data_IF_221304818015
#
_entry.id   IF_221304818015
#
_cell.length_a   1.000
_cell.length_b   1.000
_cell.length_c   1.000
_cell.angle_alpha   90.00
_cell.angle_beta   90.00
_cell.angle_gamma   90.00
#
_symmetry.space_group_name_H-M   'P 1'
#
loop_
_entity.id
_entity.type
_entity.pdbx_description
1 polymer ?
#
# COMPACT_ATOMS: atom_id res chain seq x y z
N UNK A 1 30.11 10.46 25.69
CA UNK A 1 28.97 9.37 26.02
C UNK A 1 28.60 8.97 24.79
N UNK A 2 28.88 7.80 24.45
CA UNK A 2 28.49 6.88 22.68
C UNK A 2 27.35 7.35 22.48
N UNK A 3 26.13 8.12 21.69
CA UNK A 3 25.17 7.48 21.54
C UNK A 3 25.07 6.60 20.47
N UNK A 4 24.14 5.06 21.40
CA UNK A 4 23.63 4.13 20.80
C UNK A 4 22.92 4.43 19.83
N UNK A 5 22.72 4.41 18.68
CA UNK A 5 21.66 4.72 17.78
C UNK A 5 20.11 4.06 18.38
N UNK A 6 19.20 4.48 18.63
CA UNK A 6 18.01 3.56 18.73
C UNK A 6 17.22 2.85 17.84
N UNK A 7 17.52 2.89 16.60
CA UNK A 7 17.83 1.29 16.13
C UNK A 7 18.06 0.28 16.39
N UNK A 8 19.15 -0.18 17.47
CA UNK A 8 19.97 -1.09 17.98
C UNK A 8 18.93 -1.84 18.84
N UNK A 9 18.19 -0.54 19.63
CA UNK A 9 17.31 -0.85 20.63
C UNK A 9 16.14 -1.47 20.60
N UNK A 10 15.83 -1.10 18.76
CA UNK A 10 14.35 -1.85 18.58
C UNK A 10 14.82 -3.09 17.93
N UNK A 11 15.89 -3.42 17.59
CA UNK A 11 15.80 -4.54 17.07
C UNK A 11 16.27 -6.13 17.69
N UNK A 12 17.24 -5.11 19.17
CA UNK A 12 17.37 -6.25 20.15
C UNK A 12 15.87 -6.35 21.25
N UNK A 13 14.64 -5.57 20.94
CA UNK A 13 13.62 -6.03 21.65
C UNK A 13 12.71 -6.87 21.06
N UNK A 14 12.78 -7.23 19.76
CA UNK A 14 12.23 -8.14 18.76
C UNK A 14 13.00 -9.67 18.87
N UNK A 15 14.22 -9.92 19.19
CA UNK A 15 14.55 -11.18 19.87
C UNK A 15 14.29 -12.04 20.48
N UNK A 16 13.81 -11.25 21.73
CA UNK A 16 13.23 -11.82 23.03
C UNK A 16 11.85 -12.04 23.02
N UNK A 17 10.95 -12.20 22.21
CA UNK A 17 9.52 -12.45 22.32
C UNK A 17 9.41 -13.81 22.20
N UNK A 18 9.07 -14.87 23.13
CA UNK A 18 9.01 -16.31 23.14
C UNK A 18 7.92 -16.99 22.25
N UNK A 19 8.46 -17.56 21.12
CA UNK A 19 7.22 -17.61 20.55
C UNK A 19 5.89 -18.68 20.92
N UNK A 20 5.26 -18.00 21.66
CA UNK A 20 3.83 -18.74 22.07
C UNK A 20 2.98 -18.93 21.09
N UNK A 21 2.91 -20.45 21.17
CA UNK A 21 1.82 -21.12 20.26
C UNK A 21 0.79 -20.39 20.59
N UNK A 22 0.06 -19.66 19.08
CA UNK A 22 -1.28 -19.09 19.55
C UNK A 22 -2.11 -19.85 18.59
N UNK A 23 -3.11 -20.55 19.59
CA UNK A 23 -4.08 -20.71 19.37
C UNK A 23 -5.26 -19.44 19.14
N UNK A 24 -5.94 -19.42 18.08
CA UNK A 24 -6.52 -18.55 17.78
C UNK A 24 -6.76 -17.06 18.12
N UNK A 25 -5.82 -16.14 17.17
CA UNK A 25 -5.35 -15.18 16.98
C UNK A 25 -6.88 -14.48 16.19
N UNK A 26 -7.23 -12.76 16.90
CA UNK A 26 -7.58 -11.88 16.68
C UNK A 26 -7.72 -11.59 15.43
N UNK A 27 -8.75 -11.55 14.20
CA UNK A 27 -8.42 -10.97 13.28
C UNK A 27 -8.62 -9.52 13.45
N UNK A 28 -7.64 -8.42 12.86
CA UNK A 28 -7.95 -7.52 13.31
C UNK A 28 -8.23 -6.73 12.11
N UNK A 29 -8.69 -6.31 10.58
CA UNK A 29 -8.98 -6.44 9.72
C UNK A 29 -10.14 -7.22 8.77
N UNK A 30 -10.68 -6.96 8.15
CA UNK A 30 -11.48 -8.00 7.19
C UNK A 30 -10.85 -8.49 5.96
N UNK A 31 -10.00 -7.36 5.90
CA UNK A 31 -8.85 -7.82 3.85
C UNK A 31 -7.82 -7.55 4.23
N UNK A 32 -7.01 -7.95 3.47
CA UNK A 32 -5.20 -7.68 3.42
C UNK A 32 -4.97 -6.34 2.95
N UNK A 33 -5.89 -5.88 2.60
CA UNK A 33 -5.16 -4.16 2.55
C UNK A 33 -6.39 -3.37 3.03
N UNK A 34 -6.01 -2.22 3.19
CA UNK A 34 -7.08 -1.05 3.60
C UNK A 34 -7.58 -0.05 2.48
N UNK A 35 -7.37 1.06 2.00
CA UNK A 35 -7.12 1.90 0.87
C UNK A 35 -5.92 1.59 -0.05
N UNK A 36 -5.19 2.18 0.65
CA UNK A 36 -3.98 2.76 0.55
C UNK A 36 -2.90 1.77 0.84
N UNK A 37 -3.08 1.36 2.04
CA UNK A 37 -1.60 0.52 2.91
C UNK A 37 -1.80 -0.75 2.85
N UNK A 38 -1.62 -1.85 2.52
CA UNK A 38 -1.47 -2.74 3.31
C UNK A 38 -1.78 -3.16 4.84
N UNK A 39 -3.05 -4.44 5.23
CA UNK A 39 -3.11 -5.12 6.77
C UNK A 39 -2.42 -5.31 7.14
N UNK A 40 -2.05 -6.62 8.82
CA UNK A 40 -1.79 -6.97 9.13
C UNK A 40 -2.19 -7.92 8.72
N UNK A 41 -2.80 -8.65 8.38
CA UNK A 41 -3.61 -9.80 7.91
C UNK A 41 -3.17 -10.34 6.90
N UNK A 42 -2.47 -12.38 7.10
CA UNK A 42 -2.31 -13.07 6.66
C UNK A 42 -3.40 -13.96 5.64
N UNK A 43 -3.12 -14.49 4.61
CA UNK A 43 -4.00 -15.48 4.46
C UNK A 43 -3.58 -16.68 5.03
N UNK A 44 -4.52 -17.73 5.52
CA UNK A 44 -4.53 -18.82 5.87
C UNK A 44 -3.73 -19.65 5.20
N UNK A 45 -2.95 -21.25 5.24
CA UNK A 45 -2.88 -22.02 4.52
C UNK A 45 -3.35 -22.54 3.19
N UNK A 46 -3.46 -22.65 3.09
CA UNK A 46 -3.89 -23.29 1.06
C UNK A 46 -5.36 -22.17 0.83
N UNK A 47 -5.07 -21.36 0.83
CA UNK A 47 -6.22 -19.87 0.70
C UNK A 47 -5.40 -18.87 -0.57
N UNK A 48 -6.24 -19.19 -1.78
CA UNK A 48 -5.85 -17.68 -2.29
C UNK A 48 -7.20 -16.69 -2.68
N UNK A 49 -6.39 -15.59 -2.51
CA UNK A 49 -7.28 -14.27 -3.12
C UNK A 49 -6.84 -13.80 -4.52
N UNK A 50 -8.08 -13.76 -5.10
CA UNK A 50 -7.83 -13.37 -6.60
C UNK A 50 -8.03 -11.60 -6.28
N UNK A 51 -7.49 -10.89 -6.72
CA UNK A 51 -7.78 -9.48 -6.08
C UNK A 51 -7.80 -8.36 -7.67
N UNK A 52 -8.88 -7.57 -8.08
CA UNK A 52 -8.61 -6.67 -9.20
C UNK A 52 -9.15 -5.63 -8.31
N UNK A 53 -8.23 -4.18 -8.51
CA UNK A 53 -8.51 -3.06 -8.12
C UNK A 53 -8.45 -2.08 -9.41
N UNK A 54 -8.79 -0.89 -9.12
CA UNK A 54 -9.02 0.55 -9.95
C UNK A 54 -8.86 1.19 -9.32
N UNK A 55 -8.34 2.52 -10.21
CA UNK A 55 -8.18 3.98 -10.11
C UNK A 55 -8.69 4.58 -11.02
N UNK A 56 -9.98 5.13 -10.86
CA UNK A 56 -10.04 6.53 -12.06
C UNK A 56 -9.82 7.98 -11.83
N UNK A 57 -9.81 8.77 -12.73
CA UNK A 57 -9.17 9.74 -12.71
C UNK A 57 -9.65 10.75 -11.55
N UNK A 58 -9.52 12.03 -12.00
CA UNK A 58 -10.04 13.18 -10.70
C UNK A 58 -11.13 13.71 -11.21
N UNK A 59 -11.82 13.25 -9.96
CA UNK A 59 -13.21 13.62 -9.28
C UNK A 59 -13.44 15.04 -9.61
N UNK A 60 -13.26 15.90 -8.46
CA UNK A 60 -13.15 17.49 -8.87
C UNK A 60 -12.14 18.52 -8.65
N UNK A 61 -10.93 17.81 -9.04
CA UNK A 61 -9.77 18.91 -9.18
C UNK A 61 -9.49 19.52 -10.43
N UNK A 62 -8.66 20.13 -10.91
CA UNK A 62 -8.55 20.88 -12.25
C UNK A 62 -8.28 19.85 -13.61
N UNK A 63 -8.35 18.89 -13.15
CA UNK A 63 -8.73 17.44 -14.57
C UNK A 63 -10.28 16.37 -14.16
N UNK A 64 -10.82 17.08 -13.62
CA UNK A 64 -11.91 16.46 -12.72
C UNK A 64 -13.29 17.28 -12.97
N UNK A 65 -14.73 16.68 -12.96
CA UNK A 65 -15.59 17.56 -13.00
C UNK A 65 -16.49 16.69 -14.21
N UNK A 66 -17.66 17.45 -14.63
CA UNK A 66 -18.45 17.17 -15.50
C UNK A 66 -17.87 17.18 -16.71
N UNK A 67 -16.84 17.52 -17.56
CA UNK A 67 -16.20 17.50 -18.54
C UNK A 67 -15.68 16.18 -18.56
N UNK A 68 -15.57 15.45 -17.15
CA UNK A 68 -14.59 13.76 -17.51
C UNK A 68 -15.75 12.85 -17.04
N UNK A 69 -16.74 13.30 -16.31
CA UNK A 69 -18.01 12.56 -16.01
C UNK A 69 -16.98 11.73 -14.75
N UNK A 70 -16.99 13.41 -13.78
CA UNK A 70 -16.48 13.13 -12.99
C UNK A 70 -14.93 12.15 -12.81
N UNK A 71 -14.04 11.70 -13.87
CA UNK A 71 -12.54 11.46 -13.71
C UNK A 71 -13.64 9.40 -14.15
N UNK A 72 -14.67 9.15 -14.32
CA UNK A 72 -15.33 8.04 -14.01
C UNK A 72 -14.96 7.55 -15.74
N UNK A 73 -14.63 8.26 -16.81
CA UNK A 73 -14.00 7.98 -17.74
C UNK A 73 -12.57 7.15 -18.27
N UNK A 74 -11.98 7.98 -17.25
CA UNK A 74 -10.34 7.49 -16.76
C UNK A 74 -10.00 6.54 -16.02
N UNK A 75 -9.36 5.68 -16.57
CA UNK A 75 -8.31 4.75 -15.43
C UNK A 75 -6.99 5.43 -15.15
N UNK A 76 -6.75 5.72 -13.96
CA UNK A 76 -5.27 6.24 -13.55
C UNK A 76 -4.36 4.68 -13.13
N UNK A 77 -5.21 3.61 -12.71
CA UNK A 77 -4.05 2.62 -12.35
C UNK A 77 -5.19 1.54 -12.07
N UNK A 78 -4.69 0.72 -12.33
CA UNK A 78 -5.62 -1.24 -12.90
C UNK A 78 -4.47 -1.88 -11.75
N UNK A 79 -5.19 -2.44 -10.81
CA UNK A 79 -4.26 -4.06 -10.59
C UNK A 79 -4.90 -4.99 -10.86
N UNK A 80 -4.52 -6.78 -11.30
CA UNK A 80 -5.00 -7.62 -11.17
C UNK A 80 -3.66 -8.67 -10.41
N UNK A 81 -4.07 -9.44 -9.86
CA UNK A 81 -3.29 -10.38 -9.36
C UNK A 81 -3.88 -11.31 -8.15
N UNK A 82 -2.73 -12.02 -7.74
CA UNK A 82 -3.32 -12.75 -6.36
C UNK A 82 -2.43 -13.25 -5.46
N UNK A 83 -2.74 -13.66 -4.09
CA UNK A 83 -2.18 -13.63 -2.63
C UNK A 83 -2.36 -15.35 -2.93
N UNK A 84 -1.54 -15.88 -2.17
CA UNK A 84 -1.70 -17.72 -1.76
C UNK A 84 -0.86 -17.18 -0.60
N UNK A 85 -1.53 -18.37 0.35
CA UNK A 85 -1.05 -18.68 2.13
C UNK A 85 -0.35 -19.96 2.00
N UNK A 86 0.62 -19.53 1.50
CA UNK A 86 2.15 -21.40 1.92
C UNK A 86 1.69 -21.43 2.95
N UNK A 87 1.68 -20.50 4.06
CA UNK A 87 1.21 -21.11 5.48
C UNK A 87 0.67 -20.30 6.28
N UNK A 88 -0.02 -20.43 7.31
CA UNK A 88 -0.52 -19.56 8.48
C UNK A 88 -0.33 -18.11 8.78
N UNK A 89 1.34 -18.00 8.26
CA UNK A 89 1.84 -17.05 8.57
C UNK A 89 2.65 -16.86 7.30
N UNK A 90 2.62 -16.55 6.31
CA UNK A 90 3.05 -16.55 5.13
C UNK A 90 2.67 -16.59 3.97
N UNK A 91 2.05 -15.50 3.38
CA UNK A 91 1.51 -15.35 2.25
C UNK A 91 2.55 -14.73 1.05
N UNK A 92 2.54 -15.07 -0.21
CA UNK A 92 3.11 -14.53 -0.99
C UNK A 92 2.33 -14.44 -2.15
N UNK A 93 2.55 -12.88 -3.12
CA UNK A 93 1.46 -12.54 -3.88
C UNK A 93 2.34 -12.06 -5.53
N UNK A 94 1.46 -11.80 -5.97
CA UNK A 94 1.52 -11.49 -7.64
C UNK A 94 0.96 -10.76 -8.08
N UNK A 95 1.53 -9.63 -8.60
CA UNK A 95 0.08 -8.43 -9.18
C UNK A 95 1.01 -7.75 -10.74
N UNK A 96 -0.01 -7.84 -10.89
CA UNK A 96 -0.13 -6.37 -12.92
C UNK A 96 -0.43 -5.38 -11.65
N UNK A 97 0.34 -3.61 -12.13
CA UNK A 97 -0.43 -2.72 -12.00
C UNK A 97 0.09 -2.21 -13.38
N UNK A 98 -0.97 -0.81 -13.84
CA UNK A 98 -0.38 -0.04 -15.18
C UNK A 98 0.36 0.77 -14.36
N UNK A 99 0.35 1.26 -13.53
CA UNK A 99 1.73 2.37 -12.32
C UNK A 99 0.97 3.65 -13.00
N UNK A 100 0.35 4.62 -12.36
CA UNK A 100 0.15 5.68 -12.44
C UNK A 100 1.07 6.82 -11.90
N UNK A 101 1.82 6.68 -11.16
CA UNK A 101 2.68 7.54 -10.39
C UNK A 101 3.54 8.44 -11.27
N UNK A 102 3.20 10.02 -11.15
CA UNK A 102 4.09 10.74 -11.53
C UNK A 102 4.80 11.70 -11.04
N UNK A 103 5.54 12.85 -11.43
CA UNK A 103 6.02 13.67 -10.65
C UNK A 103 5.58 15.12 -11.12
N UNK A 104 5.66 16.11 -10.36
CA UNK A 104 4.41 17.32 -10.43
C UNK A 104 4.65 17.76 -12.17
N UNK A 105 5.89 17.78 -12.65
CA UNK A 105 6.70 18.02 -14.04
C UNK A 105 6.10 17.11 -14.95
N UNK A 106 5.43 16.44 -14.78
CA UNK A 106 4.66 15.13 -15.35
C UNK A 106 5.14 13.85 -16.19
N UNK A 107 6.26 13.71 -15.50
CA UNK A 107 7.22 12.79 -15.89
C UNK A 107 6.49 11.57 -15.23
N UNK A 108 6.42 10.85 -15.63
CA UNK A 108 6.01 9.47 -15.48
C UNK A 108 6.59 8.45 -14.70
N UNK A 109 6.44 7.63 -13.30
CA UNK A 109 7.36 6.87 -12.85
C UNK A 109 7.08 5.42 -13.28
N UNK A 110 7.52 4.47 -12.63
CA UNK A 110 7.35 2.75 -13.59
C UNK A 110 6.00 2.99 -14.10
N UNK A 111 6.28 2.33 -15.03
CA UNK A 111 5.09 1.47 -16.16
C UNK A 111 4.48 0.29 -16.35
N UNK A 112 3.42 -0.29 -16.59
CA UNK A 112 3.28 -1.40 -16.83
C UNK A 112 4.34 -2.89 -15.81
N UNK A 113 3.79 -2.41 -14.49
CA UNK A 113 4.67 -3.00 -13.49
C UNK A 113 3.75 -4.14 -12.86
N UNK A 114 5.18 -5.20 -12.57
CA UNK A 114 4.69 -6.64 -12.25
C UNK A 114 5.46 -6.36 -10.60
N UNK A 115 4.52 -6.77 -9.48
CA UNK A 115 4.85 -6.46 -8.37
C UNK A 115 4.99 -8.09 -7.68
N UNK A 116 5.90 -8.81 -6.77
CA UNK A 116 5.82 -9.25 -6.79
C UNK A 116 6.04 -9.13 -4.97
N UNK A 117 4.84 -10.12 -3.92
CA UNK A 117 5.09 -9.58 -2.73
C UNK A 117 5.35 -10.69 -1.63
N UNK A 118 5.68 -10.36 -0.50
CA UNK A 118 5.62 -11.38 0.54
C UNK A 118 4.89 -10.87 1.86
N UNK A 119 4.08 -11.23 2.54
CA UNK A 119 3.94 -11.01 4.06
C UNK A 119 4.06 -11.79 5.11
N UNK A 120 4.72 -11.60 5.79
CA UNK A 120 4.76 -12.61 7.15
C UNK A 120 4.75 -11.98 8.36
N UNK A 121 3.93 -12.68 8.83
CA UNK A 121 2.90 -12.59 10.29
C UNK A 121 3.87 -13.20 11.31
N UNK A 122 4.70 -12.23 12.48
CA UNK A 122 5.86 -12.33 13.31
C UNK A 122 4.54 -12.03 14.27
N UNK A 123 3.87 -11.78 14.82
CA UNK A 123 2.71 -11.76 15.62
C UNK A 123 1.29 -11.76 15.76
N UNK A 124 0.86 -12.70 15.91
CA UNK A 124 -0.73 -12.04 16.37
C UNK A 124 -1.31 -11.60 17.52
N UNK A 125 -2.31 -10.76 17.45
CA UNK A 125 -3.26 -10.25 18.72
C UNK A 125 -4.05 -11.11 19.33
N UNK A 126 -4.27 -11.39 20.74
CA UNK A 126 -4.67 -12.89 21.30
C UNK A 126 -5.36 -12.18 22.35
N UNK A 127 -6.54 -12.70 22.94
CA UNK A 127 -7.00 -12.42 24.16
C UNK A 127 -6.13 -13.05 25.35
N UNK A 128 -6.10 -12.64 26.37
CA UNK A 128 -4.70 -12.38 27.34
C UNK A 128 -3.37 -13.02 26.53
N UNK A 129 -3.04 -12.96 25.69
CA UNK A 129 -1.98 -13.13 25.18
C UNK A 129 -1.30 -11.27 24.43
N UNK A 130 -0.77 -11.52 23.00
CA UNK A 130 0.36 -10.38 23.02
C UNK A 130 -1.11 -9.27 22.04
N UNK A 131 -0.93 -8.36 23.11
CA UNK A 131 -2.01 -6.87 22.99
C UNK A 131 -2.05 -6.83 21.59
N UNK A 132 -0.71 -6.68 20.12
CA UNK A 132 -0.87 -6.09 19.28
C UNK A 132 -0.99 -7.58 17.79
N UNK A 133 -0.96 -7.14 16.66
CA UNK A 133 -0.65 -8.10 15.71
C UNK A 133 0.49 -7.20 15.20
N UNK A 134 2.27 -8.10 14.45
CA UNK A 134 3.13 -7.42 14.08
C UNK A 134 3.55 -8.12 12.78
N UNK A 135 2.79 -7.87 11.56
CA UNK A 135 3.57 -8.29 10.23
C UNK A 135 4.50 -7.85 9.54
N UNK A 136 5.55 -8.48 8.89
CA UNK A 136 6.21 -7.48 7.86
C UNK A 136 5.98 -7.75 6.34
N UNK A 137 5.73 -6.69 5.35
CA UNK A 137 5.63 -7.11 4.39
C UNK A 137 6.27 -6.27 3.23
N UNK A 138 6.64 -7.19 2.15
CA UNK A 138 7.72 -6.49 1.26
C UNK A 138 7.23 -6.66 -0.03
N UNK A 139 7.30 -5.85 -0.95
CA UNK A 139 7.22 -5.68 -2.58
C UNK A 139 8.71 -5.71 -3.40
N UNK A 140 8.81 -6.25 -4.51
CA UNK A 140 10.02 -5.90 -5.68
C UNK A 140 8.98 -5.43 -6.78
N UNK A 141 9.30 -4.21 -7.11
CA UNK A 141 8.20 -3.85 -8.63
C UNK A 141 9.23 -4.20 -9.40
N UNK A 142 8.60 -4.30 -10.80
CA UNK A 142 10.02 -4.44 -12.13
C UNK A 142 9.32 -4.06 -13.25
N UNK A 143 9.19 -2.67 -13.83
CA UNK A 143 8.51 -1.98 -14.80
C UNK A 143 8.31 -3.45 -16.35
N UNK A 144 7.94 -3.47 -16.88
CA UNK A 144 8.19 -3.88 -18.05
C UNK A 144 7.59 -2.93 -19.66
N UNK A 145 7.69 -1.56 -19.17
CA UNK A 145 7.43 -0.98 -20.22
C UNK A 145 8.63 -0.44 -20.89
N UNK A 146 8.44 -0.47 -22.62
CA UNK A 146 9.64 -0.25 -23.57
C UNK A 146 10.37 1.11 -23.11
N UNK A 147 11.74 0.75 -23.14
CA UNK A 147 12.55 2.02 -23.09
C UNK A 147 12.46 2.69 -24.16
N UNK A 148 12.21 4.04 -23.27
CA UNK A 148 12.73 5.12 -24.74
C UNK A 148 14.07 5.55 -24.19
N UNK A 149 15.10 5.08 -25.13
CA UNK A 149 16.62 5.45 -25.50
C UNK A 149 17.10 6.89 -25.99
N UNK A 150 16.06 7.54 -26.45
CA UNK A 150 16.62 8.70 -26.54
C UNK A 150 16.22 9.99 -25.52
N UNK A 151 16.13 10.11 -25.08
CA UNK A 151 16.00 10.71 -23.64
C UNK A 151 16.59 10.11 -22.39
N UNK A 152 17.79 10.76 -22.18
CA UNK A 152 18.49 10.48 -20.75
C UNK A 152 17.43 10.78 -19.99
N UNK A 153 16.99 11.95 -19.64
CA UNK A 153 17.10 12.82 -18.31
C UNK A 153 15.09 12.27 -17.86
N UNK A 154 14.47 11.28 -18.21
CA UNK A 154 13.43 10.17 -17.77
C UNK A 154 14.05 9.07 -17.47
N UNK A 155 12.93 8.81 -16.21
CA UNK A 155 12.89 7.16 -15.19
C UNK A 155 12.88 6.42 -16.48
N UNK A 156 12.20 6.23 -17.61
CA UNK A 156 12.02 4.79 -18.20
C UNK A 156 13.43 4.64 -19.70
N UNK A 157 14.13 5.67 -19.23
CA UNK A 157 15.26 5.17 -20.02
C UNK A 157 16.03 4.39 -19.77
N UNK A 158 15.54 3.83 -18.76
CA UNK A 158 16.52 2.20 -18.28
C UNK A 158 17.89 1.77 -18.89
N UNK A 159 19.10 2.05 -18.83
CA UNK A 159 20.09 2.13 -19.31
C UNK A 159 20.55 0.56 -19.17
N UNK A 160 20.10 -0.06 -17.76
CA UNK A 160 20.07 -1.15 -17.17
C UNK A 160 18.71 -1.78 -16.92
N UNK A 161 18.41 -3.28 -16.81
CA UNK A 161 18.01 -4.00 -15.94
C UNK A 161 17.42 -3.21 -14.39
N UNK A 162 18.48 -3.11 -13.78
CA UNK A 162 18.15 -2.40 -12.08
C UNK A 162 17.22 -1.54 -12.52
N UNK A 163 17.47 -0.44 -13.28
CA UNK A 163 16.72 0.83 -13.28
C UNK A 163 15.30 0.48 -13.89
N UNK A 164 14.64 -0.62 -13.81
CA UNK A 164 13.33 -0.53 -13.70
C UNK A 164 13.00 -1.03 -12.75
N UNK A 165 13.72 -1.60 -11.62
CA UNK A 165 13.32 -1.89 -10.15
C UNK A 165 13.15 -1.09 -9.43
N UNK A 166 11.83 -1.09 -8.31
CA UNK A 166 11.61 -0.37 -7.01
C UNK A 166 11.73 -1.40 -6.08
N UNK A 167 11.52 -0.90 -4.68
CA UNK A 167 11.77 -2.33 -3.30
C UNK A 167 10.41 -1.30 -2.55
N UNK A 168 9.66 -1.61 -1.67
CA UNK A 168 9.42 -1.32 -0.53
C UNK A 168 9.07 -2.29 0.22
N UNK A 169 9.67 -2.15 1.77
CA UNK A 169 9.79 -2.62 2.93
C UNK A 169 8.84 -2.18 4.01
N UNK A 170 7.77 -2.94 4.95
CA UNK A 170 7.32 -2.34 6.08
C UNK A 170 7.00 -3.16 7.13
N UNK A 171 6.52 -2.60 8.07
CA UNK A 171 6.42 -3.60 8.90
C UNK A 171 5.01 -2.36 9.75
N UNK A 172 3.88 -3.45 9.82
CA UNK A 172 2.46 -3.40 10.19
C UNK A 172 2.10 -3.78 11.91
N UNK A 173 2.10 -2.92 12.17
CA UNK A 173 1.85 -2.58 13.98
C UNK A 173 0.16 -2.51 13.98
N UNK A 174 -0.44 -3.50 14.43
CA UNK A 174 -2.08 -3.35 14.55
C UNK A 174 -2.54 -3.64 15.61
N UNK A 175 -3.52 -3.09 16.14
CA UNK A 175 -4.40 -3.95 17.03
C UNK A 175 -6.00 -3.74 16.89
N UNK A 176 -6.71 -4.30 17.06
CA UNK A 176 -8.23 -4.41 17.61
C UNK A 176 -8.59 -4.02 19.05
N UNK A 177 -8.73 -2.50 19.14
CA UNK A 177 -8.98 -2.12 20.35
C UNK A 177 -10.61 -2.29 20.55
N UNK A 178 -11.27 -2.68 19.70
CA UNK A 178 -12.75 -3.08 20.23
C UNK A 178 -13.42 -3.97 19.09
N UNK A 179 -14.36 -4.46 19.46
CA UNK A 179 -15.29 -4.78 18.35
C UNK A 179 -15.33 -4.58 17.27
N UNK A 180 -15.07 -2.77 17.69
CA UNK A 180 -15.52 -2.22 15.96
C UNK A 180 -14.52 -1.43 15.92
N UNK A 181 -13.40 -1.13 16.08
CA UNK A 181 -12.23 -0.09 16.00
C UNK A 181 -10.99 -1.03 15.85
N UNK A 182 -10.43 -1.19 14.95
CA UNK A 182 -9.05 -1.63 14.32
C UNK A 182 -8.15 -0.24 13.81
N UNK A 183 -6.93 -0.05 14.53
CA UNK A 183 -5.64 0.75 14.63
C UNK A 183 -4.51 0.11 14.09
N UNK A 184 -3.68 0.75 12.70
CA UNK A 184 -2.48 0.15 12.45
C UNK A 184 -1.22 1.23 12.55
N UNK A 185 -0.31 1.16 12.83
CA UNK A 185 0.76 1.77 12.32
C UNK A 185 1.94 1.36 10.99
N UNK A 186 2.13 2.16 10.76
CA UNK A 186 3.22 1.08 9.55
C UNK A 186 4.05 1.85 9.02
N UNK A 187 5.48 1.68 10.00
CA UNK A 187 6.58 2.82 9.24
C UNK A 187 7.41 1.59 7.94
N UNK A 188 7.53 2.29 6.93
CA UNK A 188 7.97 1.68 6.20
C UNK A 188 9.49 2.29 5.55
N UNK A 189 9.82 1.81 4.35
CA UNK A 189 10.99 2.38 3.58
C UNK A 189 10.81 2.01 1.73
N UNK A 190 10.56 2.72 1.01
CA UNK A 190 10.69 2.68 -0.15
C UNK A 190 12.39 3.20 -1.19
N UNK A 191 12.33 1.74 -1.84
CA UNK A 191 13.71 2.14 -2.53
C UNK A 191 13.43 2.48 -3.82
N UNK A 192 14.17 3.14 -5.48
CA UNK A 192 14.20 3.36 -6.73
C UNK A 192 15.18 3.48 -7.14
N UNK A 193 15.19 2.64 -7.84
CA UNK A 193 17.20 2.68 -8.64
C UNK A 193 17.13 3.72 -9.42
N UNK A 194 15.73 4.39 -10.09
CA UNK A 194 16.44 5.35 -11.20
C UNK A 194 15.12 6.42 -10.19
N UNK A 195 15.56 7.29 -10.39
CA UNK A 195 14.83 8.64 -9.98
C UNK A 195 15.04 9.68 -10.79
N UNK A 196 13.87 11.26 -11.01
CA UNK A 196 14.26 12.30 -11.19
C UNK A 196 15.53 12.94 -10.83
N UNK A 197 16.15 13.65 -11.60
CA UNK A 197 17.76 14.67 -10.86
C UNK A 197 16.72 15.66 -9.60
N UNK A 198 17.82 15.78 -8.49
CA UNK A 198 17.63 16.09 -7.42
C UNK A 198 16.53 15.39 -6.54
N UNK A 199 16.17 13.97 -6.61
CA UNK A 199 15.19 12.93 -5.84
C UNK A 199 16.08 12.25 -5.03
N UNK A 200 15.22 11.20 -4.24
CA UNK A 200 16.24 10.79 -3.47
C UNK A 200 15.69 9.37 -3.62
N UNK A 201 17.10 8.25 -3.95
CA UNK A 201 16.36 6.94 -4.10
C UNK A 201 15.60 6.50 -2.80
N UNK A 202 16.20 6.40 -1.68
CA UNK A 202 15.77 6.02 -0.50
C UNK A 202 14.46 6.60 0.13
N UNK A 203 13.39 6.30 0.39
CA UNK A 203 12.50 7.28 1.03
C UNK A 203 11.70 6.54 2.49
N UNK A 204 11.50 7.00 3.61
CA UNK A 204 11.10 6.31 4.85
C UNK A 204 9.99 7.09 4.17
N UNK A 205 8.64 6.23 5.19
CA UNK A 205 7.18 6.72 4.96
C UNK A 205 6.92 5.99 6.15
N UNK A 206 5.41 7.00 7.37
CA UNK A 206 4.63 6.06 8.01
C UNK A 206 3.38 6.04 7.97
N UNK A 207 2.85 4.94 7.48
CA UNK A 207 1.22 4.74 7.69
C UNK A 207 0.58 4.71 8.80
N UNK A 208 -0.68 5.17 8.87
CA UNK A 208 -1.89 5.32 9.85
C UNK A 208 -2.86 4.96 9.59
N UNK A 209 -3.63 3.46 9.72
CA UNK A 209 -5.04 2.84 9.21
C UNK A 209 -5.72 2.66 10.10
N UNK A 210 -7.19 2.69 9.76
CA UNK A 210 -7.81 2.21 10.75
C UNK A 210 -9.59 1.49 10.18
N UNK A 211 -9.74 0.86 10.65
CA UNK A 211 -11.18 0.23 10.42
C UNK A 211 -12.18 0.34 11.32
N UNK A 212 -13.70 0.67 10.99
CA UNK A 212 -14.43 1.27 12.06
C UNK A 212 -15.75 -0.06 11.43
N UNK A 213 -15.96 -1.17 12.28
CA UNK A 213 -16.76 -1.87 12.13
C UNK A 213 -18.53 -1.01 12.01
N UNK A 214 -19.10 -1.01 10.76
CA UNK A 214 -20.31 -0.82 11.30
C UNK A 214 -21.73 -1.84 11.18
N UNK A 215 -21.55 -2.55 10.94
CA UNK A 215 -22.17 -4.42 10.57
C UNK A 215 -21.47 -5.19 10.62
N UNK A 216 -22.24 -6.22 10.56
CA UNK A 216 -21.78 -7.63 10.31
C UNK A 216 -20.99 -7.78 8.79
N UNK A 217 -21.52 -6.93 7.82
CA UNK A 217 -21.23 -6.66 6.73
C UNK A 217 -20.55 -5.51 5.90
N UNK A 218 -20.67 -4.22 6.91
CA UNK A 218 -19.72 -3.03 6.47
C UNK A 218 -19.37 -2.62 7.93
N UNK A 219 -17.98 -1.64 7.12
CA UNK A 219 -17.07 -1.32 7.45
C UNK A 219 -16.43 0.18 6.52
N UNK A 220 -15.83 0.92 7.42
CA UNK A 220 -15.53 2.20 7.09
C UNK A 220 -14.28 2.01 7.23
N UNK A 221 -13.06 2.17 5.98
CA UNK A 221 -11.53 2.06 5.91
C UNK A 221 -11.40 3.56 6.26
N UNK A 222 -9.77 3.53 6.51
CA UNK A 222 -9.33 5.18 6.28
C UNK A 222 -7.72 4.70 6.33
N UNK A 223 -7.41 5.20 5.55
CA UNK A 223 -5.61 5.58 5.92
C UNK A 223 -5.03 6.88 5.03
N UNK A 224 -3.64 7.17 6.04
CA UNK A 224 -2.78 7.70 5.48
C UNK A 224 -1.48 7.41 5.58
N UNK A 225 -0.75 7.86 4.99
CA UNK A 225 0.86 7.64 4.24
C UNK A 225 1.94 8.93 4.45
N UNK A 226 2.57 9.39 5.18
CA UNK A 226 2.92 10.45 5.17
C UNK A 226 4.33 9.82 4.66
N UNK A 227 4.92 10.32 3.53
CA UNK A 227 6.66 10.59 3.27
C UNK A 227 7.75 11.49 3.85
N UNK A 228 8.80 10.76 4.80
CA UNK A 228 9.68 12.01 5.00
C UNK A 228 10.79 11.74 3.89
N UNK A 229 11.07 13.28 3.27
CA UNK A 229 11.83 13.44 2.24
C UNK A 229 12.00 15.37 2.69
N UNK A 230 13.41 15.43 2.40
CA UNK A 230 13.10 17.23 2.05
C UNK A 230 12.71 17.33 0.46
N UNK A 231 12.57 16.75 -0.33
CA UNK A 231 12.38 16.77 -1.46
C UNK A 231 10.50 16.58 -1.38
N UNK A 232 10.11 15.93 -1.29
CA UNK A 232 8.55 15.72 -0.82
C UNK A 232 7.81 16.92 -0.17
N UNK A 233 8.04 17.76 -0.55
CA UNK A 233 6.93 18.63 0.22
C UNK A 233 5.59 19.49 -0.95
N UNK A 234 4.62 20.09 -0.03
CA UNK A 234 3.26 20.94 -0.69
C UNK A 234 4.51 21.67 -1.62
N UNK A 235 5.15 22.45 -1.21
CA UNK A 235 5.95 23.58 -2.44
C UNK A 235 6.47 22.56 -3.29
N UNK A 236 6.72 21.50 -3.58
CA UNK A 236 7.28 20.69 -4.73
C UNK A 236 6.39 19.98 -5.29
N UNK A 237 5.20 20.10 -5.11
CA UNK A 237 3.70 19.58 -5.15
C UNK A 237 3.65 18.20 -5.11
N UNK A 238 4.10 17.71 -3.83
CA UNK A 238 3.73 16.71 -3.33
C UNK A 238 2.99 16.42 -2.02
N UNK A 239 1.72 15.71 -2.01
CA UNK A 239 0.92 15.04 -0.68
C UNK A 239 1.03 14.22 -0.19
N UNK A 240 0.69 14.07 1.02
CA UNK A 240 0.03 12.92 1.72
C UNK A 240 -0.85 11.82 0.95
N UNK A 241 -0.62 11.00 1.21
CA UNK A 241 -1.65 9.83 0.38
C UNK A 241 -2.67 9.60 1.35
N UNK A 242 -3.74 9.63 1.21
CA UNK A 242 -4.92 9.91 2.01
C UNK A 242 -5.98 8.90 1.25
N UNK A 243 -6.62 8.09 2.19
CA UNK A 243 -7.94 6.99 1.46
C UNK A 243 -8.64 7.07 2.69
N UNK A 244 -10.05 7.30 2.07
CA UNK A 244 -11.59 6.95 3.21
C UNK A 244 -12.03 5.28 2.21
N UNK A 245 -13.03 4.71 2.31
CA UNK A 245 -13.66 3.32 1.76
C UNK A 245 -14.74 3.35 2.47
N UNK A 246 -15.35 2.35 1.83
CA UNK A 246 -16.29 1.66 2.48
C UNK A 246 -15.94 0.08 2.09
N UNK A 247 -15.79 -0.72 3.11
CA UNK A 247 -15.86 -1.91 3.21
C UNK A 247 -17.15 -2.84 2.90
N UNK A 248 -17.18 -3.92 2.06
CA UNK A 248 -18.29 -4.74 1.71
C UNK A 248 -18.11 -6.03 1.87
N UNK A 249 -18.29 -6.81 3.16
CA UNK A 249 -17.98 -8.50 3.02
C UNK A 249 -19.76 -9.16 2.85
N UNK A 250 -19.55 -9.95 1.44
CA UNK A 250 -20.64 -10.94 1.30
C UNK A 250 -20.33 -12.20 1.33
N UNK A 251 -19.41 -12.45 2.33
CA UNK A 251 -19.10 -13.68 3.08
C UNK A 251 -18.36 -14.68 2.11
N UNK A 252 -17.91 -14.48 0.61
CA UNK A 252 -17.38 -14.69 -0.25
C UNK A 252 -16.56 -14.04 -1.21
N UNK A 253 -17.00 -12.82 -1.15
CA UNK A 253 -16.11 -11.97 -1.66
C UNK A 253 -16.32 -10.54 -1.14
N UNK A 254 -15.17 -9.50 -1.25
CA UNK A 254 -14.76 -8.28 0.13
C UNK A 254 -14.84 -7.24 -1.74
N UNK A 255 -15.81 -6.62 -1.12
CA UNK A 255 -15.89 -5.42 -2.21
C UNK A 255 -15.42 -3.74 -1.25
N UNK A 256 -14.18 -3.32 -1.94
CA UNK A 256 -14.20 -1.72 -1.40
C UNK A 256 -14.31 -1.24 -2.30
N UNK A 257 -15.62 0.45 -1.73
CA UNK A 257 -15.27 1.44 -2.43
C UNK A 257 -14.53 2.08 -1.99
N UNK A 258 -13.61 3.40 -2.68
CA UNK A 258 -12.94 4.27 -2.28
C UNK A 258 -12.32 5.44 -2.85
N UNK A 259 -12.44 6.21 -2.33
CA UNK A 259 -11.44 7.90 -2.76
C UNK A 259 -10.60 7.68 -1.74
N UNK A 260 -9.64 8.44 -2.70
CA UNK A 260 -8.05 8.74 -2.35
C UNK A 260 -7.21 9.40 -3.48
N UNK A 261 -6.53 10.73 -3.03
CA UNK A 261 -5.54 11.48 -3.70
C UNK A 261 -4.70 10.58 -4.68
N UNK A 262 -4.00 9.61 -4.44
CA UNK A 262 -3.44 8.29 -4.61
C UNK A 262 -3.23 8.02 -6.07
N UNK A 263 -2.59 8.31 -7.27
CA UNK A 263 -2.98 7.71 -8.44
C UNK A 263 -2.47 6.24 -8.46
N UNK A 264 -1.41 5.77 -7.94
CA UNK A 264 -0.92 4.91 -8.01
C UNK A 264 -1.47 3.80 -6.66
N UNK A 265 -1.25 2.64 -7.11
CA UNK A 265 -1.97 1.38 -5.87
C UNK A 265 -1.00 0.58 -5.34
N UNK A 266 -0.02 0.80 -6.15
CA UNK A 266 1.09 -0.46 -4.79
C UNK A 266 2.31 1.38 -4.33
N UNK A 267 2.47 0.60 -2.98
CA UNK A 267 3.39 1.49 -1.97
C UNK A 267 4.85 1.90 -2.55
N UNK A 268 5.40 1.53 -3.71
CA UNK A 268 6.23 1.83 -4.62
C UNK A 268 5.91 3.01 -5.70
N UNK A 269 4.37 3.02 -5.69
CA UNK A 269 4.05 4.00 -7.28
C UNK A 269 3.65 5.39 -5.97
N UNK A 270 2.28 4.59 -4.92
CA UNK A 270 1.54 5.70 -4.31
C UNK A 270 2.59 6.87 -3.31
N UNK A 271 3.61 6.19 -2.57
CA UNK A 271 4.49 6.58 -1.60
C UNK A 271 5.43 7.65 -2.34
N UNK A 272 5.72 7.26 -3.09
CA UNK A 272 6.76 8.38 -3.86
C UNK A 272 5.90 9.29 -4.55
N UNK A 273 5.16 9.63 -5.30
CA UNK A 273 4.16 10.07 -6.44
C UNK A 273 3.01 10.14 -6.25
N UNK A 274 2.45 10.95 -4.54
CA UNK A 274 1.48 11.79 -4.92
C UNK A 274 1.15 13.10 -4.97
N UNK A 275 1.01 13.29 -5.85
CA UNK A 275 0.79 14.80 -6.50
C UNK A 275 -0.39 15.51 -5.96
N UNK A 276 -1.64 14.93 -6.19
CA UNK A 276 -2.82 15.39 -5.70
C UNK A 276 -3.15 16.06 -4.13
N UNK A 277 -3.97 16.99 -4.49
CA UNK A 277 -4.28 17.71 -2.61
C UNK A 277 -5.36 17.32 -2.89
N UNK A 278 -6.43 16.93 -1.39
CA UNK A 278 -7.50 16.32 -1.43
C UNK A 278 -8.03 18.08 -1.07
N UNK A 279 -7.49 19.23 -0.55
CA UNK A 279 -8.04 20.40 -0.26
C UNK A 279 -8.58 20.95 -1.59
N UNK A 280 -7.92 20.33 -2.93
CA UNK A 280 -8.15 21.11 -4.01
C UNK A 280 -9.57 20.01 -4.90
N UNK A 281 -9.85 19.51 -3.84
CA UNK A 281 -10.72 18.42 -4.44
C UNK A 281 -10.00 17.00 -5.61
N UNK A 282 -8.85 17.30 -5.39
CA UNK A 282 -7.70 16.39 -6.40
C UNK A 282 -7.89 14.92 -5.83
N UNK A 283 -9.07 14.38 -5.79
CA UNK A 283 -8.98 13.12 -5.67
C UNK A 283 -9.77 11.76 -6.18
N UNK A 284 -9.78 11.51 -5.92
CA UNK A 284 -10.26 9.92 -7.19
C UNK A 284 -11.44 8.82 -6.51
N UNK A 285 -12.41 8.39 -7.00
CA UNK A 285 -12.74 6.88 -6.98
C UNK A 285 -12.30 5.55 -7.55
N UNK A 286 -11.95 4.98 -6.81
CA UNK A 286 -11.39 3.91 -6.95
C UNK A 286 -12.52 2.55 -6.25
N UNK A 287 -12.08 1.25 -6.65
CA UNK A 287 -13.10 0.23 -6.27
C UNK A 287 -11.64 -1.10 -6.40
N UNK A 288 -11.89 -2.06 -5.05
CA UNK A 288 -11.31 -3.11 -4.93
C UNK A 288 -12.06 -4.18 -4.52
N UNK A 289 -12.11 -5.55 -5.44
CA UNK A 289 -12.68 -6.83 -5.37
C UNK A 289 -11.53 -7.91 -4.98
N UNK A 290 -12.10 -8.32 -4.21
CA UNK A 290 -10.94 -9.33 -3.56
C UNK A 290 -12.19 -11.17 -3.55
N UNK A 291 -11.47 -12.34 -3.91
CA UNK A 291 -12.47 -13.48 -4.23
C UNK A 291 -11.46 -14.18 -3.20
N UNK A 292 -11.77 -15.08 -2.39
CA UNK A 292 -11.14 -15.78 -1.16
C UNK A 292 -11.65 -16.85 -2.26
N UNK A 293 -10.66 -18.14 -2.23
CA UNK A 293 -10.58 -19.53 -2.14
C UNK A 293 -10.09 -20.65 -1.74
N UNK A 294 -11.22 -21.60 -1.32
CA UNK A 294 -9.64 -22.61 -0.53
C UNK A 294 -9.64 -23.40 -1.53
N UNK A 295 -8.23 -24.19 -1.80
CA UNK A 295 -7.57 -24.92 -2.43
C UNK A 295 -6.72 -26.44 -1.66
#
# INVERSE_FOLDING_TARGET
MKNIPIFVVLFLFCCAIPALAQEGGTQTFKDSRLVNIQSVETLSKRRLDVRIGHRFGDLLGDNGGWSTFYGLEQATDVMIGAEYGATDKLTLGFFRTKGAGALPDGQAGLRQVLNGTVKYALLQQSKGGAPVSLTFWGVAAASTAERIADNPDIIRNFSSFSHRMAYHGQLMIASRLSDRIALQLTPGYTHRNVVAFQDENGLFSLGLGTRLQLSRVFGIIADVTLPFSDYRTSENGFYPALGLGLEIDSGGHLFQLNFTNATGIMETDFIPYTTSNWLDGEFRFGFTISRLFNL
#
